data_IF_572077021104
#
_entry.id   IF_572077021104
#
_cell.length_a   1.000
_cell.length_b   1.000
_cell.length_c   1.000
_cell.angle_alpha   90.00
_cell.angle_beta   90.00
_cell.angle_gamma   90.00
#
_symmetry.space_group_name_H-M   'P 1'
#
loop_
_entity.id
_entity.type
_entity.pdbx_description
1 polymer ?
#
# COMPACT_ATOMS: atom_id res chain seq x y z
N UNK A 1 8.56 -18.77 -15.48
CA UNK A 1 8.62 -17.40 -15.84
C UNK A 1 7.69 -16.54 -14.62
N UNK A 2 7.96 -15.50 -13.86
CA UNK A 2 6.61 -15.13 -13.40
C UNK A 2 6.51 -13.79 -13.85
N UNK A 3 5.22 -13.78 -14.25
CA UNK A 3 4.69 -12.35 -14.50
C UNK A 3 4.34 -11.71 -13.37
N UNK A 4 4.70 -10.29 -13.45
CA UNK A 4 4.27 -9.24 -12.33
C UNK A 4 3.50 -8.10 -13.07
N UNK A 5 2.01 -7.81 -12.48
CA UNK A 5 1.17 -6.82 -12.50
C UNK A 5 2.22 -5.39 -12.21
N UNK A 6 2.02 -4.73 -13.09
CA UNK A 6 2.13 -3.39 -12.33
C UNK A 6 1.05 -2.37 -12.33
N UNK A 7 0.55 -2.30 -11.03
CA UNK A 7 -0.36 -1.47 -10.29
C UNK A 7 0.16 0.18 -10.44
N UNK A 8 -0.12 1.10 -11.71
CA UNK A 8 0.18 2.11 -11.48
C UNK A 8 -0.80 2.90 -10.42
N UNK A 9 -0.64 3.51 -8.99
CA UNK A 9 -1.48 3.97 -8.32
C UNK A 9 -0.39 5.60 -9.01
N UNK A 10 -2.17 6.30 -9.94
CA UNK A 10 -1.99 6.98 -9.96
C UNK A 10 -2.34 8.09 -9.06
N UNK A 11 -1.89 9.27 -9.02
CA UNK A 11 -2.23 10.42 -7.33
C UNK A 11 -2.74 11.36 -8.44
N UNK A 12 -4.39 11.79 -8.41
CA UNK A 12 -5.00 12.47 -9.03
C UNK A 12 -4.41 14.33 -8.40
N UNK A 13 -3.71 15.31 -9.72
CA UNK A 13 -2.82 16.20 -9.38
C UNK A 13 -4.13 18.04 -9.04
N UNK A 14 -3.78 18.38 -8.29
CA UNK A 14 -4.94 19.60 -8.33
C UNK A 14 -5.21 20.39 -9.61
N UNK A 15 -4.85 20.23 -10.85
CA UNK A 15 -4.64 20.51 -11.76
C UNK A 15 -5.91 19.44 -12.91
N UNK A 16 -6.52 18.45 -12.14
CA UNK A 16 -7.20 17.68 -12.43
C UNK A 16 -8.63 18.10 -12.35
N UNK A 17 -8.66 19.30 -11.31
CA UNK A 17 -10.75 19.80 -11.40
C UNK A 17 -10.62 20.62 -11.47
N UNK A 18 -11.83 20.49 -13.38
CA UNK A 18 -12.67 21.23 -13.78
C UNK A 18 -13.80 22.18 -12.92
N UNK A 19 -14.28 23.20 -13.22
CA UNK A 19 -14.79 23.69 -12.80
C UNK A 19 -16.30 23.40 -12.83
N UNK A 20 -16.96 23.41 -11.61
CA UNK A 20 -18.08 22.34 -11.33
C UNK A 20 -19.04 23.39 -12.37
N UNK A 21 -19.84 22.60 -13.36
CA UNK A 21 -21.37 23.24 -13.75
C UNK A 21 -22.07 22.33 -13.15
N UNK A 22 -23.25 22.58 -12.43
CA UNK A 22 -23.87 22.24 -11.20
C UNK A 22 -25.50 21.17 -12.33
N UNK A 23 -25.35 21.52 -13.09
CA UNK A 23 -26.63 20.78 -13.27
C UNK A 23 -26.68 19.59 -14.63
N UNK A 24 -26.59 18.38 -14.36
CA UNK A 24 -26.64 17.28 -14.87
C UNK A 24 -25.88 15.73 -15.01
N UNK A 25 -24.59 16.28 -14.59
CA UNK A 25 -23.27 14.64 -14.51
C UNK A 25 -23.69 14.06 -13.35
N UNK A 26 -24.71 13.37 -13.79
CA UNK A 26 -24.12 12.22 -12.75
C UNK A 26 -23.16 11.34 -13.16
N UNK A 27 -21.75 11.37 -12.29
CA UNK A 27 -20.56 11.01 -12.19
C UNK A 27 -21.12 9.09 -12.67
N UNK A 28 -20.94 8.88 -14.11
CA UNK A 28 -20.53 7.48 -14.61
C UNK A 28 -19.89 6.60 -14.26
N UNK A 29 -20.00 5.97 -12.73
CA UNK A 29 -18.84 4.79 -12.59
C UNK A 29 -18.59 4.04 -13.35
N UNK A 30 -17.35 3.89 -13.79
CA UNK A 30 -16.92 3.78 -15.37
C UNK A 30 -16.30 2.12 -14.82
N UNK A 31 -16.10 1.55 -13.48
CA UNK A 31 -15.81 0.40 -13.42
C UNK A 31 -15.72 0.26 -11.45
N UNK A 32 -16.63 -0.31 -10.75
CA UNK A 32 -16.21 -0.39 -9.54
C UNK A 32 -15.31 -1.70 -8.68
N UNK A 33 -13.67 -1.12 -8.37
CA UNK A 33 -13.55 -1.92 -8.48
C UNK A 33 -13.57 -3.08 -6.76
N UNK A 34 -13.10 -4.30 -6.75
CA UNK A 34 -13.00 -5.29 -5.41
C UNK A 34 -13.03 -4.01 -4.23
N UNK A 35 -13.22 -4.07 -3.59
CA UNK A 35 -12.54 -3.66 -1.80
C UNK A 35 -11.81 -4.54 -1.33
N UNK A 36 -10.37 -4.35 -1.75
CA UNK A 36 -9.15 -5.05 -0.96
C UNK A 36 -9.13 -5.53 0.03
N UNK A 37 -9.86 -5.72 0.80
CA UNK A 37 -9.88 -5.99 2.65
C UNK A 37 -8.96 -5.94 3.22
N UNK A 38 -7.30 -6.98 2.34
CA UNK A 38 -6.42 -7.45 2.57
C UNK A 38 -5.38 -6.66 2.04
N UNK A 39 -5.55 -5.53 1.93
CA UNK A 39 -4.41 -4.57 1.00
C UNK A 39 -3.88 -3.99 2.45
N UNK A 40 -4.75 -3.76 3.47
CA UNK A 40 -4.25 -3.25 4.95
C UNK A 40 -3.81 -4.08 5.68
N UNK A 41 -4.26 -5.38 5.52
CA UNK A 41 -3.47 -6.24 6.26
C UNK A 41 -2.06 -6.50 6.56
N UNK A 42 -1.09 -6.46 5.76
CA UNK A 42 -0.25 -6.51 5.56
C UNK A 42 0.52 -5.42 6.32
N UNK A 43 0.05 -4.42 6.01
CA UNK A 43 1.06 -2.97 6.75
C UNK A 43 0.58 -2.95 8.24
N UNK A 44 -0.64 -3.55 9.09
CA UNK A 44 -1.22 -3.40 10.04
C UNK A 44 -0.25 -4.42 10.91
N UNK A 45 0.29 -5.79 10.09
CA UNK A 45 0.66 -6.91 10.87
C UNK A 45 2.36 -6.28 10.92
N UNK A 46 2.69 -5.54 9.84
CA UNK A 46 4.32 -5.11 9.87
C UNK A 46 4.45 -4.04 11.13
N UNK A 47 3.34 -3.34 11.28
CA UNK A 47 3.12 -2.04 12.41
C UNK A 47 3.55 -3.07 13.59
N UNK A 48 2.38 -3.83 13.74
CA UNK A 48 2.00 -4.91 14.69
C UNK A 48 3.65 -5.24 15.59
N UNK A 49 4.22 -6.04 14.46
CA UNK A 49 5.59 -6.83 14.76
C UNK A 49 6.90 -5.24 14.67
N UNK A 50 6.71 -4.33 14.27
CA UNK A 50 7.83 -2.87 14.58
C UNK A 50 7.35 -2.76 16.07
N UNK A 51 6.66 -2.69 16.41
CA UNK A 51 6.04 -2.09 17.67
C UNK A 51 6.02 -2.88 18.52
N UNK A 52 5.67 -4.56 18.54
CA UNK A 52 5.99 -5.61 19.97
C UNK A 52 6.77 -6.78 19.70
N UNK A 53 7.43 -6.81 18.77
CA UNK A 53 8.78 -7.85 18.12
C UNK A 53 9.40 -7.51 16.75
N UNK A 54 10.64 -6.17 17.25
CA UNK A 54 10.76 -5.81 15.96
C UNK A 54 12.36 -7.38 15.21
N UNK A 55 12.42 -8.14 16.11
CA UNK A 55 13.47 -9.59 15.97
C UNK A 55 12.30 -10.82 14.81
N UNK A 56 11.22 -10.42 14.78
CA UNK A 56 10.28 -11.60 14.04
C UNK A 56 9.89 -10.65 12.70
N UNK A 57 10.34 -9.09 12.32
CA UNK A 57 9.62 -8.46 11.48
C UNK A 57 10.01 -9.61 10.02
N UNK A 58 11.41 -9.65 9.95
CA UNK A 58 12.15 -10.67 8.86
C UNK A 58 11.49 -11.54 8.57
N UNK A 59 11.67 -12.44 9.66
CA UNK A 59 11.08 -13.85 9.92
C UNK A 59 9.25 -13.81 9.36
N UNK A 60 8.93 -12.88 9.31
CA UNK A 60 7.44 -12.09 8.82
C UNK A 60 7.49 -12.33 7.04
N UNK A 61 8.41 -11.29 6.70
CA UNK A 61 8.73 -10.81 5.59
C UNK A 61 8.82 -11.94 4.56
N UNK A 62 9.61 -12.55 4.79
CA UNK A 62 10.18 -13.76 4.51
C UNK A 62 8.92 -14.98 4.24
N UNK A 63 8.22 -15.20 4.93
CA UNK A 63 7.04 -15.97 4.83
C UNK A 63 6.07 -15.90 3.72
N UNK A 64 5.73 -14.21 3.84
CA UNK A 64 4.83 -13.42 2.46
C UNK A 64 5.52 -13.36 1.74
N UNK A 65 7.40 -13.90 1.10
CA UNK A 65 8.30 -13.85 -0.02
C UNK A 65 8.12 -12.80 -0.98
N UNK A 66 8.07 -11.59 0.67
CA UNK A 66 8.46 -10.28 -0.27
C UNK A 66 9.87 -10.59 -0.87
N UNK A 67 9.69 -9.25 -1.92
CA UNK A 67 11.38 -9.55 -2.55
C UNK A 67 12.47 -8.84 -1.15
N UNK A 68 13.80 -9.14 -1.60
CA UNK A 68 14.37 -8.29 -0.61
C UNK A 68 14.60 -8.37 1.02
N UNK A 69 13.50 -9.12 1.42
CA UNK A 69 12.91 -8.60 2.83
C UNK A 69 14.11 -7.99 4.12
N UNK A 70 15.36 -8.73 3.78
CA UNK A 70 16.17 -8.13 4.93
C UNK A 70 16.43 -6.75 4.52
N UNK A 71 16.45 -6.24 3.67
CA UNK A 71 16.66 -4.70 2.93
C UNK A 71 15.79 -3.77 3.61
N UNK A 72 14.19 -4.34 3.74
CA UNK A 72 13.21 -3.62 3.56
C UNK A 72 12.89 -4.07 5.27
N UNK A 73 13.52 -4.90 6.08
CA UNK A 73 12.90 -5.39 7.15
C UNK A 73 13.76 -4.14 7.98
N UNK A 74 14.95 -3.80 7.57
CA UNK A 74 16.17 -2.75 7.69
C UNK A 74 15.88 -1.30 8.04
N UNK A 75 15.13 -1.29 6.88
CA UNK A 75 14.50 0.05 6.02
C UNK A 75 13.32 0.64 7.40
N UNK A 76 12.38 0.02 6.99
CA UNK A 76 11.26 -0.07 8.09
C UNK A 76 11.40 0.21 9.54
N UNK A 77 12.69 -0.62 9.83
CA UNK A 77 13.19 -0.57 11.27
C UNK A 77 13.46 0.89 11.07
N UNK A 78 14.88 1.61 10.94
CA UNK A 78 15.52 2.39 10.60
C UNK A 78 14.37 3.69 10.50
N UNK A 79 13.16 3.49 9.75
CA UNK A 79 11.87 4.82 9.47
C UNK A 79 10.81 4.69 11.09
N UNK A 80 10.66 3.82 11.41
CA UNK A 80 10.15 4.04 12.56
C UNK A 80 10.79 4.29 13.92
N UNK A 81 11.99 4.04 14.03
CA UNK A 81 12.57 4.39 15.20
C UNK A 81 12.95 5.92 15.18
N UNK A 82 12.49 6.91 14.52
CA UNK A 82 12.73 8.14 13.89
C UNK A 82 11.18 8.91 13.96
N UNK A 83 10.00 7.97 14.41
CA UNK A 83 8.63 8.17 14.38
C UNK A 83 8.63 8.47 15.99
#
# INVERSE_FOLDING_TARGET
MARFSVLKLTCLTDDDIDDYNEDGDEDLVIEILPFYKSFLIGYVLEYYFLKNNPAKLEGYLKKIRIPNYKDYASELKVFYSKL
#
